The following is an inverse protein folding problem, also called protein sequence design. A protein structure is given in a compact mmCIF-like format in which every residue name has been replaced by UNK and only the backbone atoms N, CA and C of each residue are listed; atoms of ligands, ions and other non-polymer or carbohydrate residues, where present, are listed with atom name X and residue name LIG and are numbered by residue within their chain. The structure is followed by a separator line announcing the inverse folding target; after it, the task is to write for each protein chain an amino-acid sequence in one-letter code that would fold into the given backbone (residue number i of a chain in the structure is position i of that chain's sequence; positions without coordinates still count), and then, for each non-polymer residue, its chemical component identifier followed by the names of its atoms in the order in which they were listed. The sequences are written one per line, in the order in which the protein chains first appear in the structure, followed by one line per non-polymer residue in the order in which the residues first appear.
data_IF_994245795392
#
_entry.id   IF_994245795392
#
_cell.length_a   1.000
_cell.length_b   1.000
_cell.length_c   1.000
_cell.angle_alpha   90.00
_cell.angle_beta   90.00
_cell.angle_gamma   90.00
#
_symmetry.space_group_name_H-M   'P 1'
#
loop_
_entity.id
_entity.type
_entity.pdbx_description
1 polymer ?
#
# COMPACT_ATOMS: atom_id res chain seq x y z
N UNK A 1 1.42 0.78 -9.16
CA UNK A 1 2.49 -0.33 -8.19
C UNK A 1 3.25 -0.04 -8.38
N UNK A 2 4.43 -0.21 -7.37
CA UNK A 2 5.86 -0.15 -7.35
C UNK A 2 6.54 -1.03 -8.66
N UNK A 3 7.80 0.22 -8.99
CA UNK A 3 8.57 -0.16 -10.02
C UNK A 3 7.55 0.75 -11.35
N UNK A 4 6.62 0.85 -11.21
CA UNK A 4 6.23 1.80 -12.65
C UNK A 4 6.45 3.24 -12.66
N UNK A 5 6.83 3.73 -13.58
CA UNK A 5 6.90 5.03 -13.91
C UNK A 5 6.43 6.33 -13.10
N UNK A 6 5.10 5.88 -13.62
CA UNK A 6 3.51 6.50 -13.10
C UNK A 6 2.58 5.82 -11.79
N UNK A 7 3.09 5.54 -10.77
CA UNK A 7 2.60 5.16 -9.63
C UNK A 7 2.00 5.88 -9.11
N UNK A 8 1.15 5.90 -8.17
CA UNK A 8 0.65 6.35 -6.94
C UNK A 8 1.58 6.19 -5.74
N UNK A 9 2.09 7.35 -5.02
CA UNK A 9 3.32 7.76 -4.20
C UNK A 9 2.55 6.07 -3.15
N UNK A 10 1.81 5.68 -2.52
CA UNK A 10 1.07 5.25 -1.37
C UNK A 10 0.50 3.60 -2.50
N UNK A 11 0.73 3.66 -3.36
CA UNK A 11 0.80 2.22 -4.11
C UNK A 11 1.77 1.01 -3.82
N UNK A 12 1.90 0.19 -2.66
CA UNK A 12 2.72 -0.67 -2.31
C UNK A 12 3.18 -1.89 -2.88
N UNK A 13 2.04 -2.12 -3.49
CA UNK A 13 1.89 -3.86 -4.60
C UNK A 13 0.98 -4.64 -3.70
N UNK A 14 0.85 -5.88 -4.03
CA UNK A 14 0.27 -6.88 -3.98
C UNK A 14 0.63 -7.83 -2.62
N UNK A 15 -0.30 -8.16 -1.78
CA UNK A 15 0.06 -9.38 -0.97
C UNK A 15 -0.63 -10.74 -1.50
N UNK A 16 0.05 -11.76 -0.91
CA UNK A 16 -0.72 -13.01 -1.43
C UNK A 16 -0.80 -13.71 0.28
N UNK A 17 -1.80 -14.39 0.66
CA UNK A 17 -2.28 -15.00 2.06
C UNK A 17 -2.40 -16.47 1.46
N UNK A 18 -1.52 -17.62 2.80
CA UNK A 18 -1.75 -18.67 2.54
C UNK A 18 -3.12 -19.40 2.51
N UNK A 19 -3.62 -20.68 2.75
CA UNK A 19 -4.81 -21.04 2.63
C UNK A 19 -5.52 -20.91 3.85
N UNK A 20 -4.57 -20.58 5.29
CA UNK A 20 -5.46 -20.17 5.99
C UNK A 20 -5.46 -18.48 6.16
N UNK A 21 -5.49 -17.73 4.95
CA UNK A 21 -5.76 -16.15 5.22
C UNK A 21 -4.81 -15.70 5.75
N UNK A 22 -3.69 -15.87 6.73
CA UNK A 22 -2.38 -15.41 6.79
C UNK A 22 -1.37 -14.77 6.21
N UNK A 23 -0.89 -13.52 6.18
CA UNK A 23 0.19 -13.32 5.35
C UNK A 23 1.24 -12.21 6.16
N UNK A 24 2.42 -12.71 5.76
CA UNK A 24 3.51 -12.07 6.58
C UNK A 24 4.51 -11.34 5.67
N UNK A 25 4.64 -9.80 5.47
CA UNK A 25 5.34 -9.61 4.49
C UNK A 25 6.34 -8.85 5.30
N UNK A 26 7.65 -8.15 4.61
CA UNK A 26 8.41 -7.06 4.77
C UNK A 26 9.17 -7.07 3.21
N UNK A 27 9.43 -5.67 2.75
CA UNK A 27 9.80 -4.98 1.68
C UNK A 27 10.26 -3.98 2.15
N UNK A 28 11.10 -3.25 1.59
CA UNK A 28 11.76 -1.75 1.47
C UNK A 28 10.73 -1.19 0.22
N UNK A 29 10.70 0.37 0.31
CA UNK A 29 9.88 1.13 -0.74
C UNK A 29 10.68 2.67 -0.63
N UNK A 30 11.43 3.19 -1.73
CA UNK A 30 11.98 4.30 -1.74
C UNK A 30 11.20 5.44 -1.91
N UNK A 31 10.09 5.09 -2.23
CA UNK A 31 9.17 6.25 -2.55
C UNK A 31 8.83 7.29 -1.30
N UNK A 32 8.02 6.25 -0.28
CA UNK A 32 7.50 6.38 0.87
C UNK A 32 8.24 7.29 2.21
N UNK A 33 8.06 7.76 2.86
CA UNK A 33 8.74 8.54 3.96
C UNK A 33 8.07 8.34 5.50
N UNK A 34 8.77 8.51 6.06
CA UNK A 34 8.45 8.64 7.88
C UNK A 34 9.09 9.83 8.33
N UNK A 35 9.52 10.93 7.63
CA UNK A 35 9.82 12.14 7.75
C UNK A 35 9.56 13.05 6.62
N UNK A 36 10.09 14.13 7.46
CA UNK A 36 9.80 15.11 6.33
C UNK A 36 8.68 15.82 5.90
N UNK A 37 8.41 17.05 4.52
CA UNK A 37 7.17 17.23 4.30
C UNK A 37 6.60 16.29 2.78
N UNK A 38 7.61 15.62 2.29
CA UNK A 38 7.51 14.73 1.18
C UNK A 38 6.91 13.37 1.34
N UNK A 39 6.28 13.37 0.43
CA UNK A 39 5.54 11.19 0.45
C UNK A 39 5.61 11.18 2.15
N UNK A 40 5.11 11.54 3.65
CA UNK A 40 5.55 11.65 4.20
C UNK A 40 4.25 10.87 4.96
N UNK A 41 3.97 9.23 5.11
CA UNK A 41 3.30 8.75 5.52
C UNK A 41 2.12 8.69 7.15
N UNK A 42 3.07 9.34 7.58
CA UNK A 42 2.62 9.16 9.06
C UNK A 42 1.63 9.98 9.61
N UNK A 43 0.09 8.97 10.04
CA UNK A 43 -0.80 9.63 10.24
C UNK A 43 -1.76 9.49 9.12
N UNK A 44 -1.30 8.73 8.57
CA UNK A 44 -2.74 8.09 7.19
C UNK A 44 -2.64 6.86 7.23
N UNK A 45 -3.68 6.52 6.25
CA UNK A 45 -3.82 4.93 6.60
C UNK A 45 -3.03 3.94 5.53
N UNK A 46 -2.93 2.53 6.44
CA UNK A 46 -2.81 1.76 5.20
C UNK A 46 -4.10 0.64 5.34
N UNK A 47 -4.02 0.48 3.69
CA UNK A 47 -5.63 -0.41 3.40
C UNK A 47 -5.20 -1.57 2.99
N UNK A 48 -5.81 -2.61 3.15
CA UNK A 48 -5.80 -3.77 1.98
C UNK A 48 -7.22 -3.87 1.58
N UNK A 49 -6.90 -3.66 0.36
CA UNK A 49 -8.23 -4.14 -1.09
C UNK A 49 -8.64 -6.06 -0.79
N UNK A 50 -9.71 -6.08 -1.48
CA UNK A 50 -9.90 -7.36 -1.46
C UNK A 50 -9.44 -8.46 -2.70
N UNK A 51 -9.19 -7.63 -4.02
CA UNK A 51 -8.78 -8.30 -5.10
C UNK A 51 -7.15 -7.70 -5.38
N UNK A 52 -6.66 -8.52 -5.99
CA UNK A 52 -5.19 -7.51 -6.87
C UNK A 52 -5.21 -6.50 -7.31
N UNK A 53 -3.93 -5.70 -7.15
CA UNK A 53 -4.25 -4.72 -7.85
C UNK A 53 -3.82 -4.69 -9.67
N UNK A 54 -4.44 -4.55 -10.38
CA UNK A 54 -3.72 -5.12 -11.88
C UNK A 54 -2.90 -3.89 -12.28
N UNK A 55 -2.36 -3.12 -11.62
CA UNK A 55 -1.31 -2.38 -11.89
C UNK A 55 -1.92 -1.06 -12.87
N UNK A 56 -3.36 -1.17 -14.13
CA UNK A 56 -4.06 -1.02 -14.89
C UNK A 56 -3.59 -1.34 -16.33
N UNK A 57 -3.22 -2.61 -16.01
CA UNK A 57 -3.53 -3.51 -17.34
C UNK A 57 -4.28 -4.65 -17.58
N UNK A 58 -5.56 -4.18 -17.22
CA UNK A 58 -6.79 -5.30 -16.84
C UNK A 58 -7.45 -4.92 -17.97
N UNK A 59 -7.17 -3.81 -18.96
CA UNK A 59 -8.05 -3.96 -20.09
C UNK A 59 -9.41 -2.91 -20.10
N UNK A 60 -10.03 -2.47 -18.99
CA UNK A 60 -11.33 -1.79 -18.85
C UNK A 60 -11.03 -0.51 -18.01
N UNK A 61 -11.75 0.52 -17.80
CA UNK A 61 -11.85 1.93 -17.02
C UNK A 61 -11.43 1.63 -15.62
N UNK A 62 -12.49 0.77 -14.82
CA UNK A 62 -11.66 0.93 -13.71
C UNK A 62 -10.54 0.46 -13.32
N UNK A 63 -9.50 -0.42 -14.46
CA UNK A 63 -7.94 -0.93 -14.06
C UNK A 63 -7.61 0.65 -14.02
N UNK A 64 -7.39 1.08 -14.89
CA UNK A 64 -6.74 2.76 -15.05
C UNK A 64 -7.15 3.63 -13.92
N UNK A 65 -8.39 3.31 -13.21
CA UNK A 65 -8.81 4.04 -11.80
C UNK A 65 -7.86 3.70 -10.71
N UNK A 66 -8.32 2.65 -10.47
CA UNK A 66 -8.40 1.50 -9.44
C UNK A 66 -7.46 0.41 -9.29
N UNK A 67 -6.84 -0.15 -10.47
CA UNK A 67 -6.27 -1.44 -10.64
C UNK A 67 -7.11 -2.97 -10.27
N UNK A 68 -8.98 -2.66 -10.83
CA UNK A 68 -9.83 -3.46 -10.24
C UNK A 68 -9.33 -4.52 -8.91
N UNK A 69 -8.64 -3.77 -7.63
CA UNK A 69 -8.36 -3.97 -6.48
C UNK A 69 -9.57 -4.16 -5.81
N UNK A 70 -10.74 -3.44 -5.89
CA UNK A 70 -12.28 -3.95 -5.09
C UNK A 70 -12.52 -2.70 -4.15
N UNK A 71 -13.14 -3.33 -2.96
CA UNK A 71 -13.20 -2.66 -1.82
C UNK A 71 -12.44 -2.69 -0.69
N UNK A 72 -12.35 -1.71 0.36
CA UNK A 72 -11.31 -2.01 1.41
C UNK A 72 -11.90 -3.20 2.16
N UNK A 73 -10.76 -3.97 2.61
CA UNK A 73 -11.37 -4.95 3.31
C UNK A 73 -10.69 -4.81 4.79
N UNK A 74 -9.41 -4.20 5.26
CA UNK A 74 -8.76 -3.78 6.17
C UNK A 74 -8.36 -2.35 6.10
N UNK A 75 -8.14 -1.54 7.53
CA UNK A 75 -7.09 -1.04 7.42
C UNK A 75 -6.59 -0.52 8.63
N UNK A 76 -5.68 0.37 9.18
CA UNK A 76 -5.02 0.73 10.06
C UNK A 76 -4.22 2.17 9.66
N UNK A 77 -4.22 2.44 11.20
CA UNK A 77 -3.25 4.27 11.01
C UNK A 77 -2.10 3.81 11.10
N UNK A 78 -1.31 4.31 10.47
CA UNK A 78 0.33 4.58 9.93
C UNK A 78 0.90 5.54 11.52
N UNK A 79 0.75 4.94 12.48
CA UNK A 79 1.73 6.17 13.58
C UNK A 79 3.19 6.16 14.48
N UNK A 80 3.83 6.34 14.81
CA UNK A 80 4.90 6.44 15.84
C UNK A 80 4.82 4.92 16.47
N UNK A 81 5.99 4.26 15.74
CA UNK A 81 6.11 2.83 17.42
C UNK A 81 6.70 3.79 18.58
N UNK A 82 6.54 2.89 19.69
CA UNK A 82 7.59 2.91 20.85
C UNK A 82 8.60 3.32 20.94
N UNK A 83 9.20 2.78 19.85
CA UNK A 83 10.79 2.46 19.69
C UNK A 83 10.68 3.97 19.57
N UNK A 84 10.58 4.53 18.04
CA UNK A 84 10.49 5.99 17.57
C UNK A 84 10.68 7.29 18.40
N UNK A 85 9.55 6.88 19.68
CA UNK A 85 9.98 8.38 21.14
C UNK A 85 11.17 8.33 21.92
N UNK A 86 11.97 7.75 21.46
CA UNK A 86 13.47 7.90 22.53
C UNK A 86 13.85 9.16 22.63
N UNK A 87 13.76 9.78 23.08
CA UNK A 87 14.31 11.11 23.61
C UNK A 87 16.28 10.94 24.27
#
# INVERSE_FOLDING_TARGET
CPGMKNRHVGDLGNIETNSKGDAKYYFYDNVIKLRGNKSNIIGRGLIIHEDPDDCGLGGNAESLKTGNAGKRIACAVIGYSKDNFKC
#
